data_IF_949601975577
#
_entry.id   IF_949601975577
#
_cell.length_a   1.000
_cell.length_b   1.000
_cell.length_c   1.000
_cell.angle_alpha   90.00
_cell.angle_beta   90.00
_cell.angle_gamma   90.00
#
_symmetry.space_group_name_H-M   'P 1'
#
loop_
_entity.id
_entity.type
_entity.pdbx_description
1 polymer ?
#
# COMPACT_ATOMS: atom_id res chain seq x y z
N UNK A 1 -25.26 -28.47 3.16
CA UNK A 1 -24.05 -28.76 2.57
C UNK A 1 -23.75 -27.61 2.18
N UNK A 2 -21.93 -27.67 2.66
CA UNK A 2 -21.31 -26.36 2.55
C UNK A 2 -20.11 -27.10 1.15
N UNK A 3 -19.70 -26.44 0.19
CA UNK A 3 -19.05 -26.47 -0.85
C UNK A 3 -17.41 -26.29 -0.06
N UNK A 4 -16.04 -26.58 -0.25
CA UNK A 4 -14.66 -26.55 0.09
C UNK A 4 -13.96 -25.86 -0.90
N UNK A 5 -14.43 -24.93 -1.53
CA UNK A 5 -14.20 -24.41 -3.17
C UNK A 5 -13.32 -22.96 -2.06
N UNK A 6 -11.70 -23.37 -2.30
CA UNK A 6 -10.54 -21.91 -1.68
C UNK A 6 -10.47 -20.87 -2.69
N UNK A 7 -10.59 -20.70 -4.23
CA UNK A 7 -11.26 -20.07 -5.36
C UNK A 7 -11.81 -20.27 -6.41
N UNK A 8 -11.92 -19.25 -7.12
CA UNK A 8 -13.12 -19.95 -8.56
C UNK A 8 -12.31 -19.82 -9.70
N UNK A 9 -11.54 -20.79 -10.38
CA UNK A 9 -10.85 -20.70 -11.54
C UNK A 9 -10.84 -19.60 -12.39
N UNK A 10 -9.62 -18.96 -12.98
CA UNK A 10 -9.20 -17.59 -13.77
C UNK A 10 -10.64 -17.44 -15.06
N UNK A 11 -10.51 -19.17 -15.68
CA UNK A 11 -11.59 -18.87 -16.55
C UNK A 11 -13.16 -18.34 -16.16
N UNK A 12 -13.40 -18.57 -15.27
CA UNK A 12 -14.93 -17.67 -15.30
C UNK A 12 -15.01 -16.34 -15.19
N UNK A 13 -14.09 -15.79 -16.02
CA UNK A 13 -13.86 -14.31 -15.89
C UNK A 13 -14.22 -14.83 -17.65
N UNK A 14 -14.40 -15.49 -18.66
CA UNK A 14 -14.37 -15.52 -19.59
C UNK A 14 -15.75 -15.85 -19.89
N UNK A 15 -16.52 -16.16 -18.87
CA UNK A 15 -18.11 -16.21 -19.29
C UNK A 15 -19.00 -15.02 -19.01
N UNK A 16 -18.65 -14.48 -20.48
CA UNK A 16 -19.45 -12.55 -20.51
C UNK A 16 -20.84 -13.07 -21.07
N UNK A 17 -21.24 -14.14 -20.72
CA UNK A 17 -22.80 -13.57 -20.77
C UNK A 17 -23.32 -14.45 -19.51
N UNK A 18 -22.81 -14.62 -18.42
CA UNK A 18 -22.95 -14.78 -17.00
C UNK A 18 -23.62 -14.05 -16.55
N UNK A 19 -25.05 -14.21 -16.02
CA UNK A 19 -25.78 -13.24 -15.42
C UNK A 19 -26.03 -13.23 -13.83
N UNK A 20 -25.75 -14.55 -13.08
CA UNK A 20 -25.95 -14.79 -11.88
C UNK A 20 -24.25 -15.50 -11.44
N UNK A 21 -23.63 -14.65 -10.48
CA UNK A 21 -22.71 -16.43 -9.98
C UNK A 21 -22.90 -16.21 -8.57
N UNK A 22 -23.30 -17.84 -7.89
CA UNK A 22 -23.67 -17.55 -6.89
C UNK A 22 -22.23 -18.66 -6.01
N UNK A 23 -21.46 -18.21 -5.64
CA UNK A 23 -20.50 -18.95 -4.92
C UNK A 23 -20.66 -18.88 -3.53
N UNK A 24 -22.08 -18.79 -2.77
CA UNK A 24 -22.08 -18.85 -1.05
C UNK A 24 -21.88 -20.07 -0.36
N UNK A 25 -21.76 -19.79 0.37
CA UNK A 25 -21.26 -21.16 1.30
C UNK A 25 -20.03 -21.85 0.81
N UNK A 26 -19.08 -21.40 0.72
CA UNK A 26 -17.27 -22.35 0.29
C UNK A 26 -16.14 -21.66 1.05
N UNK A 27 -14.90 -21.53 0.71
CA UNK A 27 -14.07 -21.37 1.53
C UNK A 27 -13.45 -19.97 0.70
N UNK A 28 -13.81 -19.75 -0.26
CA UNK A 28 -13.39 -18.50 -1.17
C UNK A 28 -12.31 -17.97 -0.09
N UNK A 29 -10.85 -17.61 -0.82
CA UNK A 29 -9.97 -16.62 -0.20
C UNK A 29 -9.51 -15.33 -1.05
N UNK A 30 -10.15 -15.41 -2.17
CA UNK A 30 -9.79 -14.30 -3.04
C UNK A 30 -11.01 -14.52 -4.00
N UNK A 31 -11.00 -13.34 -4.71
CA UNK A 31 -12.32 -13.46 -6.28
C UNK A 31 -11.12 -13.24 -7.07
N UNK A 32 -11.41 -13.60 -8.76
CA UNK A 32 -10.27 -13.83 -9.55
C UNK A 32 -10.41 -12.09 -9.93
N UNK A 33 -8.80 -11.65 -10.62
CA UNK A 33 -8.73 -10.22 -10.68
C UNK A 33 -9.16 -9.54 -12.05
N UNK A 34 -9.34 -10.14 -12.73
CA UNK A 34 -10.17 -10.26 -13.87
C UNK A 34 -11.97 -10.28 -14.19
N UNK A 35 -12.41 -9.47 -13.64
CA UNK A 35 -14.18 -9.68 -13.03
C UNK A 35 -14.56 -8.67 -14.22
N UNK A 36 -13.48 -7.41 -14.81
CA UNK A 36 -14.25 -6.28 -15.63
C UNK A 36 -14.69 -7.45 -16.98
N UNK A 37 -14.22 -8.62 -17.22
CA UNK A 37 -14.93 -9.45 -18.47
C UNK A 37 -16.30 -9.74 -18.44
N UNK A 38 -16.89 -9.60 -17.19
CA UNK A 38 -18.54 -10.29 -16.32
C UNK A 38 -19.26 -9.46 -17.09
N UNK A 39 -19.10 -8.47 -18.31
CA UNK A 39 -20.24 -7.33 -18.58
C UNK A 39 -21.95 -7.37 -18.33
N UNK A 40 -21.91 -8.80 -17.95
CA UNK A 40 -23.80 -8.91 -18.26
C UNK A 40 -24.13 -9.97 -16.81
N UNK A 41 -22.76 -9.89 -15.77
CA UNK A 41 -23.28 -10.23 -14.41
C UNK A 41 -24.22 -9.05 -13.68
N UNK A 42 -25.74 -9.79 -13.07
CA UNK A 42 -25.99 -8.95 -12.52
C UNK A 42 -26.31 -9.43 -11.20
N UNK A 43 -25.82 -10.38 -10.90
CA UNK A 43 -26.33 -10.79 -9.55
C UNK A 43 -24.62 -11.72 -8.81
N UNK A 44 -23.94 -11.24 -7.69
CA UNK A 44 -22.90 -11.68 -7.64
C UNK A 44 -23.13 -12.01 -6.20
N UNK A 45 -23.31 -13.19 -5.73
CA UNK A 45 -23.18 -13.89 -4.40
C UNK A 45 -22.00 -14.29 -3.78
N UNK A 46 -21.17 -14.32 -3.23
CA UNK A 46 -20.03 -14.67 -2.30
C UNK A 46 -20.30 -14.82 -0.87
N UNK A 47 -21.64 -14.45 -0.28
CA UNK A 47 -21.80 -14.28 1.15
C UNK A 47 -21.30 -16.09 2.29
N UNK A 48 -21.46 -15.61 3.01
CA UNK A 48 -20.72 -17.22 4.09
C UNK A 48 -19.37 -17.41 3.60
N UNK A 49 -18.40 -17.47 3.08
CA UNK A 49 -16.88 -17.53 2.58
C UNK A 49 -16.49 -18.08 3.50
N UNK A 50 -16.85 -18.46 5.31
CA UNK A 50 -16.48 -19.10 6.48
C UNK A 50 -15.29 -18.15 6.83
N UNK A 51 -15.51 -16.83 6.91
CA UNK A 51 -14.47 -15.31 7.24
C UNK A 51 -12.90 -15.80 6.27
N UNK A 52 -12.89 -16.61 5.17
CA UNK A 52 -11.63 -16.66 4.34
C UNK A 52 -11.68 -15.56 3.51
N UNK A 53 -12.33 -14.70 2.99
CA UNK A 53 -12.68 -13.83 1.92
C UNK A 53 -12.14 -12.51 2.70
N UNK A 54 -10.82 -11.85 2.72
CA UNK A 54 -10.62 -11.02 3.50
C UNK A 54 -10.59 -9.65 2.52
N UNK A 55 -10.08 -9.59 0.89
CA UNK A 55 -10.45 -8.59 -0.10
C UNK A 55 -11.42 -8.46 -1.28
N UNK A 56 -11.65 -7.82 -1.83
CA UNK A 56 -12.33 -7.94 -3.14
C UNK A 56 -11.30 -7.42 -4.06
N UNK A 57 -11.25 -7.64 -5.10
CA UNK A 57 -10.78 -7.13 -6.63
C UNK A 57 -11.01 -5.58 -6.48
N UNK A 58 -10.10 -4.98 -7.27
CA UNK A 58 -10.84 -3.60 -7.73
C UNK A 58 -11.55 -3.36 -8.92
N UNK A 59 -11.45 -4.45 -10.22
CA UNK A 59 -12.17 -4.75 -11.34
C UNK A 59 -13.53 -5.37 -10.78
N UNK A 60 -14.23 -5.21 -9.53
CA UNK A 60 -15.62 -5.46 -9.08
C UNK A 60 -15.93 -4.33 -9.42
N UNK A 61 -15.40 -2.96 -8.98
CA UNK A 61 -16.23 -1.89 -9.85
C UNK A 61 -16.29 -1.78 -11.09
N UNK A 62 -15.55 -2.98 -12.02
CA UNK A 62 -16.20 -2.72 -13.28
C UNK A 62 -17.28 -3.29 -13.99
N UNK A 63 -18.34 -3.89 -13.06
CA UNK A 63 -19.10 -5.08 -13.59
C UNK A 63 -20.46 -3.76 -13.66
N UNK A 64 -20.58 -3.67 -15.20
CA UNK A 64 -21.00 -2.13 -15.18
C UNK A 64 -22.99 -2.74 -15.31
N UNK A 65 -22.92 -4.03 -15.10
CA UNK A 65 -24.52 -4.54 -15.14
C UNK A 65 -24.73 -5.12 -13.73
N UNK A 66 -23.85 -4.64 -12.73
CA UNK A 66 -24.64 -5.42 -11.78
C UNK A 66 -24.70 -4.90 -10.63
N UNK A 67 -26.30 -5.63 -9.83
CA UNK A 67 -27.52 -4.94 -9.52
C UNK A 67 -27.34 -5.27 -7.98
N UNK A 68 -27.07 -6.43 -7.79
CA UNK A 68 -26.66 -7.32 -6.20
C UNK A 68 -26.02 -7.42 -6.22
N UNK A 69 -24.87 -7.29 -5.22
CA UNK A 69 -23.93 -7.71 -4.30
C UNK A 69 -23.90 -8.10 -3.27
N UNK A 70 -23.66 -9.54 -2.66
CA UNK A 70 -23.80 -9.79 -1.65
C UNK A 70 -22.40 -10.48 -1.06
N UNK A 71 -21.95 -9.84 -0.26
CA UNK A 71 -20.31 -10.10 0.12
C UNK A 71 -20.60 -10.33 2.00
N UNK A 72 -21.68 -10.29 2.56
CA UNK A 72 -22.15 -10.41 3.64
C UNK A 72 -21.51 -12.01 4.23
N UNK A 73 -20.84 -12.04 5.92
CA UNK A 73 -20.41 -12.99 6.48
C UNK A 73 -19.20 -13.13 5.82
N UNK A 74 -18.14 -12.83 5.61
CA UNK A 74 -16.56 -12.76 4.97
C UNK A 74 -15.87 -12.31 6.39
N UNK A 75 -14.49 -11.90 5.85
CA UNK A 75 -13.88 -10.82 6.99
C UNK A 75 -13.08 -9.94 6.20
N UNK A 76 -14.23 -9.03 5.38
CA UNK A 76 -13.84 -7.83 4.75
C UNK A 76 -13.43 -6.80 5.55
N UNK A 77 -12.42 -6.26 5.65
CA UNK A 77 -12.07 -4.89 6.49
C UNK A 77 -12.61 -3.68 5.74
N UNK A 78 -12.13 -3.30 4.49
CA UNK A 78 -12.62 -2.71 3.39
C UNK A 78 -13.05 -2.79 2.00
N UNK A 79 -14.08 -2.28 1.65
CA UNK A 79 -14.41 -2.13 0.21
C UNK A 79 -13.58 -1.82 -0.32
N UNK A 80 -13.34 -2.15 -1.99
CA UNK A 80 -12.32 -1.39 -2.75
C UNK A 80 -13.16 -0.22 -3.43
N UNK A 81 -12.54 0.96 -3.46
CA UNK A 81 -13.47 2.31 -3.80
C UNK A 81 -13.32 2.47 -4.95
N UNK A 82 -13.18 1.18 -5.69
CA UNK A 82 -14.10 1.39 -7.48
C UNK A 82 -15.67 0.71 -7.17
N UNK A 83 -16.05 -0.03 -6.05
CA UNK A 83 -17.36 0.12 -6.12
C UNK A 83 -18.45 1.20 -6.26
N UNK A 84 -18.08 2.52 -5.68
CA UNK A 84 -18.02 3.91 -5.88
C UNK A 84 -18.86 3.75 -7.68
N UNK A 85 -18.22 2.77 -8.19
CA UNK A 85 -18.73 3.40 -10.03
C UNK A 85 -19.44 2.35 -10.22
N UNK A 86 -20.34 1.72 -9.49
CA UNK A 86 -21.45 0.47 -9.88
C UNK A 86 -22.44 1.31 -10.15
N UNK A 87 -22.68 2.12 -11.27
CA UNK A 87 -24.13 2.71 -11.53
C UNK A 87 -25.44 1.96 -11.63
N UNK A 88 -25.67 0.73 -11.58
CA UNK A 88 -26.37 -0.15 -11.59
C UNK A 88 -26.71 -0.81 -10.18
N UNK A 89 -25.80 -0.74 -9.24
CA UNK A 89 -25.88 -1.32 -8.13
C UNK A 89 -27.28 -0.66 -7.10
N UNK A 90 -28.38 -1.46 -7.01
CA UNK A 90 -29.36 -1.21 -6.44
C UNK A 90 -29.30 -2.34 -4.84
N UNK A 91 -28.74 -3.37 -4.62
CA UNK A 91 -28.38 -3.80 -2.95
C UNK A 91 -27.00 -4.29 -2.85
N UNK A 92 -26.38 -4.13 -1.90
CA UNK A 92 -25.00 -4.21 -1.18
C UNK A 92 -25.13 -5.17 0.18
N UNK A 93 -24.93 -6.25 0.50
CA UNK A 93 -25.29 -6.30 1.87
C UNK A 93 -23.61 -7.01 1.79
N UNK A 94 -23.76 -6.79 3.08
CA UNK A 94 -21.86 -6.39 3.49
C UNK A 94 -22.00 -6.66 5.37
N UNK A 95 -23.04 -7.43 5.67
CA UNK A 95 -23.34 -7.81 6.90
C UNK A 95 -22.22 -8.88 7.48
N UNK A 96 -21.96 -8.90 8.95
CA UNK A 96 -21.31 -10.05 9.37
C UNK A 96 -19.88 -9.69 8.87
N UNK A 97 -19.35 -8.73 8.53
CA UNK A 97 -17.98 -8.20 8.17
C UNK A 97 -17.29 -7.42 9.16
N UNK A 98 -16.15 -7.29 9.59
CA UNK A 98 -14.97 -6.91 10.21
C UNK A 98 -14.79 -5.39 9.60
N UNK A 99 -15.76 -4.82 9.06
CA UNK A 99 -15.47 -3.53 7.91
C UNK A 99 -15.06 -2.25 9.04
N UNK A 100 -14.00 -1.32 8.59
CA UNK A 100 -13.45 -0.22 8.59
C UNK A 100 -13.85 1.11 7.70
N UNK A 101 -14.00 0.43 6.78
CA UNK A 101 -14.25 1.57 5.60
C UNK A 101 -14.91 0.90 4.39
N UNK A 102 -15.90 1.31 3.87
CA UNK A 102 -16.94 3.00 4.53
C UNK A 102 -17.26 2.14 6.34
N UNK A 103 -17.16 3.15 6.94
CA UNK A 103 -18.00 3.10 8.62
C UNK A 103 -19.28 2.81 8.35
N UNK A 104 -19.28 2.05 9.64
CA UNK A 104 -21.06 1.64 9.77
C UNK A 104 -21.96 3.13 9.51
N UNK A 105 -21.85 4.09 9.70
CA UNK A 105 -22.31 5.29 10.11
C UNK A 105 -23.05 5.51 8.75
N UNK A 106 -22.08 5.36 7.42
CA UNK A 106 -22.51 5.19 6.21
C UNK A 106 -23.58 4.63 5.21
N UNK A 107 -23.11 3.05 5.84
CA UNK A 107 -23.98 2.38 5.38
C UNK A 107 -25.62 2.28 6.40
N UNK A 108 -25.70 2.49 7.18
CA UNK A 108 -26.73 3.51 7.97
C UNK A 108 -27.58 4.68 6.85
N UNK A 109 -26.87 5.37 6.51
CA UNK A 109 -27.88 6.52 5.58
C UNK A 109 -28.31 5.77 4.25
N UNK A 110 -27.36 5.09 3.54
CA UNK A 110 -28.26 4.71 1.89
C UNK A 110 -27.38 3.97 1.18
N UNK A 111 -27.77 3.62 0.32
CA UNK A 111 -26.36 2.55 -0.81
C UNK A 111 -25.93 3.91 -1.34
N UNK A 112 -26.16 5.35 -1.87
CA UNK A 112 -25.98 6.11 -2.44
C UNK A 112 -24.91 6.96 -1.90
N UNK A 113 -25.08 6.68 -0.44
CA UNK A 113 -23.93 7.69 0.64
C UNK A 113 -22.75 6.85 0.03
N UNK A 114 -23.07 5.21 0.55
CA UNK A 114 -21.30 4.45 0.33
C UNK A 114 -21.02 4.65 -0.91
N UNK A 115 -21.77 4.43 -1.83
CA UNK A 115 -21.36 5.00 -2.79
C UNK A 115 -20.62 6.28 -3.53
N UNK A 116 -21.05 7.16 -2.82
CA UNK A 116 -20.55 8.73 -2.94
C UNK A 116 -18.94 8.53 -2.01
N UNK A 117 -19.04 8.22 -0.56
CA UNK A 117 -18.28 8.10 0.34
C UNK A 117 -17.09 7.08 -0.88
N UNK A 118 -17.01 6.08 -1.32
CA UNK A 118 -16.19 5.54 -2.04
C UNK A 118 -15.60 6.31 -3.21
N UNK A 119 -16.63 7.26 -4.13
CA UNK A 119 -16.18 7.54 -5.23
C UNK A 119 -15.32 8.79 -4.92
N UNK A 120 -14.93 9.35 -3.75
CA UNK A 120 -14.74 10.67 -3.12
C UNK A 120 -13.31 10.13 -2.62
N UNK A 121 -13.63 8.63 -1.74
CA UNK A 121 -12.03 8.50 -1.35
C UNK A 121 -11.30 8.36 -2.57
N UNK A 122 -11.83 7.91 -3.59
CA UNK A 122 -11.05 7.06 -5.17
C UNK A 122 -10.38 8.82 -5.35
N UNK A 123 -11.08 9.54 -5.42
CA UNK A 123 -10.49 10.92 -5.93
C UNK A 123 -9.45 11.36 -4.88
N UNK A 124 -9.59 11.30 -4.05
CA UNK A 124 -8.79 11.78 -2.99
C UNK A 124 -6.96 10.98 -2.93
N UNK A 125 -7.07 9.49 -3.43
CA UNK A 125 -6.38 8.97 -3.67
C UNK A 125 -5.50 9.30 -4.69
N UNK A 126 -5.96 9.56 -5.77
CA UNK A 126 -5.32 10.42 -7.08
C UNK A 126 -4.57 11.57 -7.20
N UNK A 127 -4.50 12.32 -6.16
CA UNK A 127 -3.84 13.56 -5.94
C UNK A 127 -2.30 12.88 -5.77
N UNK A 128 -1.57 13.47 -6.34
CA UNK A 128 -0.04 13.89 -6.60
C UNK A 128 0.35 13.64 -5.20
N UNK A 129 0.95 13.03 -4.63
CA UNK A 129 2.40 13.46 -3.32
C UNK A 129 2.31 14.84 -3.76
N UNK A 130 2.27 15.91 -3.13
CA UNK A 130 2.66 17.46 -3.55
C UNK A 130 4.45 16.84 -2.66
N UNK A 131 4.98 16.68 -4.19
CA UNK A 131 6.36 16.88 -3.85
C UNK A 131 6.85 18.03 -2.72
N UNK A 132 7.37 17.45 -1.39
CA UNK A 132 7.73 18.91 -0.60
C UNK A 132 9.00 19.45 -1.25
N UNK A 133 9.20 20.44 -1.92
CA UNK A 133 10.13 21.04 -2.61
C UNK A 133 10.94 21.42 -0.77
N UNK A 134 12.10 20.60 -0.51
CA UNK A 134 12.72 21.23 0.75
C UNK A 134 13.61 21.80 0.17
N UNK A 135 13.27 23.17 -0.17
CA UNK A 135 14.02 24.38 -0.43
C UNK A 135 14.81 24.69 0.69
N UNK A 136 15.82 24.22 1.18
CA UNK A 136 17.00 24.90 2.73
C UNK A 136 16.96 25.85 2.50
N UNK A 137 16.35 26.68 3.37
CA UNK A 137 17.02 27.54 3.55
C UNK A 137 18.60 27.95 3.73
N UNK A 138 19.10 28.27 2.88
CA UNK A 138 20.20 28.80 2.49
C UNK A 138 20.73 29.80 3.38
N UNK A 139 21.32 29.94 4.49
CA UNK A 139 21.62 30.47 5.67
C UNK A 139 23.14 31.48 4.86
N UNK A 140 23.22 32.23 4.73
CA UNK A 140 24.07 33.13 4.14
C UNK A 140 24.94 33.91 5.32
N UNK A 141 26.30 32.92 5.46
CA UNK A 141 27.03 33.39 6.23
C UNK A 141 27.79 34.72 5.89
N UNK A 142 27.22 35.76 6.79
CA UNK A 142 27.56 37.07 6.33
C UNK A 142 29.16 37.25 7.13
N UNK A 143 30.17 37.50 6.22
CA UNK A 143 31.59 38.37 7.03
C UNK A 143 31.72 39.38 7.93
N UNK A 144 31.87 38.62 8.89
CA UNK A 144 32.27 39.52 10.08
C UNK A 144 33.57 39.63 10.30
N UNK A 145 33.83 41.56 9.78
CA UNK A 145 34.66 42.23 9.81
C UNK A 145 34.29 43.53 10.55
N UNK A 146 34.46 44.20 11.48
CA UNK A 146 34.53 45.38 12.51
C UNK A 146 35.21 44.96 13.73
N UNK A 147 36.36 45.58 13.72
CA UNK A 147 37.54 46.30 14.92
C UNK A 147 37.03 47.07 16.22
N UNK A 148 37.21 47.04 17.13
CA UNK A 148 37.92 47.72 18.62
C UNK A 148 38.24 46.69 19.96
N UNK A 149 39.33 47.33 20.50
CA UNK A 149 40.38 47.78 20.60
C UNK A 149 41.08 47.31 21.50
N UNK A 150 42.27 47.68 21.84
CA UNK A 150 43.14 47.65 23.54
C UNK A 150 43.98 46.43 23.35
N UNK A 151 45.52 46.91 23.66
CA UNK A 151 46.35 46.02 24.34
C UNK A 151 47.34 45.96 25.51
N UNK A 152 47.54 45.66 26.44
CA UNK A 152 48.52 43.82 25.97
C UNK A 152 48.76 43.64 27.89
N UNK A 153 49.20 42.06 27.43
CA UNK A 153 50.05 41.66 28.34
C UNK A 153 50.35 40.41 29.48
N UNK A 154 51.30 39.33 29.31
CA UNK A 154 51.03 38.90 30.55
C UNK A 154 50.70 37.67 30.44
N UNK A 155 51.66 36.74 30.34
CA UNK A 155 52.48 35.40 31.38
C UNK A 155 52.05 34.60 32.02
N UNK A 156 52.07 33.00 31.85
CA UNK A 156 51.99 32.26 32.93
C UNK A 156 50.80 31.08 33.24
N UNK A 157 50.81 30.10 33.46
CA UNK A 157 51.13 28.98 34.03
C UNK A 157 50.06 28.32 33.83
N UNK A 158 49.87 26.64 34.25
CA UNK A 158 48.85 25.90 34.28
C UNK A 158 48.61 24.94 33.64
N UNK A 159 49.38 23.89 33.52
CA UNK A 159 48.85 22.40 33.42
C UNK A 159 48.22 22.05 34.73
N UNK A 160 47.24 21.39 34.20
CA UNK A 160 46.77 20.32 34.91
C UNK A 160 45.70 19.02 34.49
N UNK A 161 46.68 17.87 33.98
CA UNK A 161 45.76 16.72 33.76
C UNK A 161 44.56 16.05 34.79
N UNK A 162 44.15 15.15 35.42
CA UNK A 162 44.34 13.68 34.20
C UNK A 162 42.67 13.48 34.42
N UNK A 163 41.74 12.71 33.80
CA UNK A 163 41.25 11.61 33.80
C UNK A 163 40.56 10.75 32.86
N UNK A 164 40.20 10.38 31.97
CA UNK A 164 40.31 8.40 31.53
C UNK A 164 40.12 8.43 30.38
N UNK A 165 41.13 7.98 29.51
CA UNK A 165 40.79 7.25 28.26
C UNK A 165 42.20 6.35 28.05
N UNK A 166 41.90 4.80 28.57
CA UNK A 166 43.28 4.33 28.78
C UNK A 166 43.03 3.61 27.48
N UNK A 167 44.46 3.40 26.52
CA UNK A 167 44.51 2.24 25.39
C UNK A 167 44.48 1.51 25.52
N UNK A 168 44.16 1.13 24.16
CA UNK A 168 44.38 -0.25 23.89
C UNK A 168 45.13 0.08 22.52
N UNK A 169 46.30 -0.43 22.15
CA UNK A 169 47.14 -1.09 21.16
C UNK A 169 46.52 -2.06 20.95
N UNK A 170 46.39 -2.33 19.77
CA UNK A 170 45.59 -3.81 19.04
C UNK A 170 46.26 -3.93 17.62
N UNK A 171 47.48 -4.46 16.91
CA UNK A 171 47.95 -4.49 16.05
C UNK A 171 47.47 -4.76 14.42
N UNK A 172 46.97 -4.38 13.74
CA UNK A 172 46.49 -4.50 12.24
C UNK A 172 46.78 -6.17 11.92
N UNK A 173 45.65 -6.94 11.61
CA UNK A 173 45.75 -7.75 10.63
C UNK A 173 44.78 -8.26 9.03
N UNK A 174 44.72 -8.20 8.23
CA UNK A 174 43.82 -7.68 7.45
C UNK A 174 43.22 -8.94 6.68
N UNK A 175 41.97 -9.17 7.10
CA UNK A 175 40.94 -10.38 6.26
C UNK A 175 39.86 -10.38 6.41
N UNK A 176 39.06 -9.73 5.09
CA UNK A 176 37.65 -9.55 5.12
C UNK A 176 36.73 -8.17 5.48
N UNK A 177 37.51 -7.48 4.54
CA UNK A 177 36.40 -5.86 3.86
C UNK A 177 36.10 -6.77 2.63
N UNK A 178 34.69 -7.28 2.09
CA UNK A 178 33.98 -7.18 1.45
C UNK A 178 32.55 -6.36 2.09
N UNK A 179 32.20 -5.14 0.99
CA UNK A 179 31.75 -4.86 -0.35
C UNK A 179 30.98 -3.46 -0.28
N UNK A 180 31.73 -2.86 -0.67
CA UNK A 180 31.17 -1.56 -1.57
C UNK A 180 31.98 -1.00 -2.02
N UNK A 181 31.80 -1.02 -3.88
CA UNK A 181 31.39 0.49 -4.36
C UNK A 181 31.25 -0.37 -5.80
N UNK A 182 30.17 -0.18 -6.77
CA UNK A 182 29.33 0.01 -8.17
C UNK A 182 30.23 0.65 -9.47
N UNK A 183 30.84 0.24 -9.94
CA UNK A 183 31.11 0.69 -11.82
C UNK A 183 31.84 -0.32 -12.45
N UNK A 184 31.31 0.00 -13.65
CA UNK A 184 31.98 -1.16 -14.95
C UNK A 184 31.11 -2.23 -14.70
N UNK A 185 29.76 -1.59 -15.87
CA UNK A 185 29.59 -1.65 -16.87
C UNK A 185 30.47 -1.90 -18.35
N UNK A 186 30.40 -2.29 -19.46
CA UNK A 186 31.37 -3.08 -20.52
C UNK A 186 31.46 -4.34 -19.97
N UNK A 187 30.79 -5.54 -20.22
CA UNK A 187 30.74 -6.64 -21.21
C UNK A 187 32.02 -6.36 -22.45
N UNK A 188 32.83 -7.44 -22.57
CA UNK A 188 32.04 -8.31 -23.76
C UNK A 188 32.30 -9.79 -23.32
N UNK A 189 31.31 -10.81 -24.19
CA UNK A 189 31.37 -12.17 -24.64
C UNK A 189 32.69 -12.81 -24.73
N UNK A 190 33.10 -13.83 -24.38
CA UNK A 190 33.79 -15.06 -25.09
C UNK A 190 33.19 -16.08 -24.54
N UNK A 191 33.13 -17.21 -25.15
CA UNK A 191 32.69 -18.50 -25.59
C UNK A 191 33.35 -19.65 -25.51
N UNK A 192 33.03 -21.07 -25.11
CA UNK A 192 33.89 -22.09 -25.27
C UNK A 192 34.33 -22.78 -24.03
N UNK A 193 33.59 -24.04 -24.02
CA UNK A 193 33.95 -25.14 -23.55
C UNK A 193 34.38 -25.81 -22.04
N UNK A 194 34.35 -26.71 -21.60
CA UNK A 194 33.89 -28.36 -22.17
C UNK A 194 33.59 -28.53 -20.62
#
# INVERSE_FOLDING_TARGET
NANKLGFLPQSISHLTSLRVLDARLNCLRFLPEDMENLINLEVLNVSQNFQCLENLPYSLGLLVSLVELDVSYNKITSLPDSIGCLKKLQKLCVEGNPLVSPPMEVFEQSLQAVKEYLCEKMKAGQSHPKKQSWVGKLVKCGTFNGKIGGRPQGKREGFIMISEYRSIEGLASPRYMGLLSPRRLFSPRKYLTK
#
